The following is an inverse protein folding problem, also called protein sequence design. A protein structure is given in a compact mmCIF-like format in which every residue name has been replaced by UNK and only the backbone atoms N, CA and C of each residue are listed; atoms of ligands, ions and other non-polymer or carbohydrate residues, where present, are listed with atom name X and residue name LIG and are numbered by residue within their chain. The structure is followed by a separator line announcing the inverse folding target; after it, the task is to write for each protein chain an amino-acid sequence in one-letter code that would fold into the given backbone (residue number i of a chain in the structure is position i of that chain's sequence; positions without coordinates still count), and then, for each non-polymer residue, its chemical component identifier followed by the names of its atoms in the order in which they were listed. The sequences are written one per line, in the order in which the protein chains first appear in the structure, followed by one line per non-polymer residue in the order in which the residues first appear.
data_IF_028476268108
#
_entry.id   IF_028476268108
#
_cell.length_a   1.000
_cell.length_b   1.000
_cell.length_c   1.000
_cell.angle_alpha   90.00
_cell.angle_beta   90.00
_cell.angle_gamma   90.00
#
_symmetry.space_group_name_H-M   'P 1'
#
loop_
_entity.id
_entity.type
_entity.pdbx_description
1 polymer ?
#
# COMPACT_ATOMS: atom_id res chain seq x y z
N UNK A 1 -52.65 -4.71 54.44
CA UNK A 1 -52.50 -3.96 52.79
C UNK A 1 -52.80 -5.57 51.50
N UNK A 2 -53.73 -5.53 50.99
CA UNK A 2 -54.04 -6.99 50.36
C UNK A 2 -53.22 -7.21 49.06
N UNK A 3 -53.32 -8.63 48.94
CA UNK A 3 -51.85 -9.22 47.77
C UNK A 3 -52.37 -8.74 46.17
N UNK A 4 -54.01 -8.65 45.88
CA UNK A 4 -54.79 -8.04 45.24
C UNK A 4 -53.40 -7.04 44.48
N UNK A 5 -53.62 -5.93 45.09
CA UNK A 5 -52.56 -4.87 45.07
C UNK A 5 -51.64 -4.83 44.35
N UNK A 6 -50.68 -5.60 45.25
CA UNK A 6 -49.01 -5.74 44.27
C UNK A 6 -49.34 -6.87 43.16
N UNK A 7 -50.42 -7.35 42.84
CA UNK A 7 -50.22 -8.10 41.96
C UNK A 7 -50.77 -7.37 40.67
N UNK A 8 -51.71 -6.51 40.61
CA UNK A 8 -52.04 -5.43 39.97
C UNK A 8 -50.64 -4.01 39.56
N UNK A 9 -50.02 -3.98 40.58
CA UNK A 9 -48.72 -3.05 40.47
C UNK A 9 -48.02 -4.45 39.44
N UNK A 10 -47.90 -5.19 39.93
CA UNK A 10 -46.47 -6.08 39.01
C UNK A 10 -47.43 -6.42 37.69
N UNK A 11 -48.21 -6.40 37.56
CA UNK A 11 -48.59 -6.53 35.85
C UNK A 11 -48.36 -5.50 35.11
N UNK A 12 -48.75 -3.96 35.84
CA UNK A 12 -48.73 -2.73 35.29
C UNK A 12 -47.14 -2.53 35.12
N UNK A 13 -45.98 -2.88 35.98
CA UNK A 13 -45.34 -2.84 35.43
C UNK A 13 -44.24 -3.70 34.47
N UNK A 14 -44.36 -4.76 34.42
CA UNK A 14 -44.31 -5.65 33.33
C UNK A 14 -44.81 -5.25 31.94
N UNK A 15 -46.13 -4.38 32.15
CA UNK A 15 -46.96 -3.87 30.88
C UNK A 15 -46.15 -2.73 30.59
N UNK A 16 -45.39 -1.63 31.37
CA UNK A 16 -44.66 -0.95 31.28
C UNK A 16 -43.73 -1.24 30.51
N UNK A 17 -42.48 -2.49 31.41
CA UNK A 17 -41.29 -2.84 30.59
C UNK A 17 -41.29 -3.35 29.14
N UNK A 18 -42.68 -3.77 28.81
CA UNK A 18 -42.39 -4.60 27.70
C UNK A 18 -42.86 -3.17 26.85
N UNK A 19 -44.04 -2.67 27.17
CA UNK A 19 -43.93 -1.08 25.76
C UNK A 19 -42.44 -0.53 25.66
N UNK A 20 -41.84 -0.31 26.58
CA UNK A 20 -40.30 0.43 26.71
C UNK A 20 -39.82 -0.34 25.52
N UNK A 21 -39.40 -1.77 25.90
CA UNK A 21 -38.47 -2.81 25.15
C UNK A 21 -39.15 -2.64 24.01
N UNK A 22 -40.07 -2.82 23.49
CA UNK A 22 -40.77 -2.34 21.76
C UNK A 22 -40.46 -1.26 21.34
N UNK A 23 -40.86 -0.36 22.13
CA UNK A 23 -40.35 1.39 21.51
C UNK A 23 -39.26 1.30 21.46
N UNK A 24 -37.81 0.71 22.06
CA UNK A 24 -36.55 0.76 22.16
C UNK A 24 -35.93 0.00 20.97
N UNK A 25 -36.69 -1.59 20.67
CA UNK A 25 -36.51 -2.08 19.56
C UNK A 25 -36.57 -1.32 18.25
N UNK A 26 -38.18 -0.55 18.03
CA UNK A 26 -39.05 0.15 17.24
C UNK A 26 -37.54 1.59 16.38
N UNK A 27 -37.56 2.01 17.57
CA UNK A 27 -36.50 3.35 17.11
C UNK A 27 -35.19 2.55 17.07
N UNK A 28 -34.28 1.63 17.63
CA UNK A 28 -33.20 0.77 16.87
C UNK A 28 -33.22 -0.18 15.22
N UNK A 29 -34.15 -0.17 14.76
CA UNK A 29 -35.11 -0.53 13.66
C UNK A 29 -34.90 0.78 12.69
N UNK A 30 -35.58 2.02 13.47
CA UNK A 30 -36.21 3.46 12.65
C UNK A 30 -34.63 3.90 12.19
N UNK A 31 -33.52 3.81 13.31
CA UNK A 31 -32.10 4.56 13.41
C UNK A 31 -31.66 3.21 12.37
N UNK A 32 -31.50 2.09 12.71
CA UNK A 32 -30.68 1.10 11.63
C UNK A 32 -31.32 1.21 10.18
N UNK A 33 -32.83 1.29 9.95
CA UNK A 33 -33.11 1.64 8.47
C UNK A 33 -32.73 2.69 8.22
N UNK A 34 -32.51 4.15 9.21
CA UNK A 34 -32.02 5.47 8.54
C UNK A 34 -30.95 5.63 7.50
N UNK A 35 -29.88 4.84 8.89
CA UNK A 35 -28.25 5.06 8.47
C UNK A 35 -28.41 4.30 7.76
N UNK A 36 -29.22 3.08 6.93
CA UNK A 36 -28.55 2.20 6.14
C UNK A 36 -29.44 2.69 4.62
N UNK A 37 -30.25 3.73 4.84
CA UNK A 37 -31.10 4.31 3.99
C UNK A 37 -30.39 5.97 3.17
N UNK A 38 -29.91 6.44 4.42
CA UNK A 38 -29.35 8.03 4.07
C UNK A 38 -27.54 7.64 4.09
N UNK A 39 -26.94 7.01 2.89
CA UNK A 39 -25.34 7.22 3.03
C UNK A 39 -24.54 8.65 4.07
N UNK A 40 -23.63 8.29 5.00
CA UNK A 40 -23.26 9.15 5.41
C UNK A 40 -22.07 10.26 4.80
N UNK A 41 -22.06 11.56 4.52
CA UNK A 41 -21.86 12.31 3.84
C UNK A 41 -20.63 12.36 3.49
N UNK A 42 -19.43 11.50 3.80
CA UNK A 42 -18.47 10.70 2.91
C UNK A 42 -18.83 10.07 1.91
N UNK A 43 -19.98 9.05 2.39
CA UNK A 43 -20.06 7.73 1.21
C UNK A 43 -20.84 8.31 0.20
N UNK A 44 -21.87 8.91 0.67
CA UNK A 44 -22.78 9.91 -0.34
C UNK A 44 -21.29 10.74 -1.21
N UNK A 45 -19.93 11.44 -1.14
CA UNK A 45 -19.46 11.85 -1.78
C UNK A 45 -18.62 11.19 -2.49
N UNK A 46 -18.19 10.11 -1.64
CA UNK A 46 -17.71 8.93 -2.62
C UNK A 46 -18.20 8.22 -3.64
N UNK A 47 -19.48 8.24 -3.59
CA UNK A 47 -20.03 7.78 -4.45
C UNK A 47 -20.42 8.49 -6.13
N UNK A 48 -20.45 9.64 -5.70
CA UNK A 48 -20.31 10.81 -6.56
C UNK A 48 -19.02 10.21 -7.87
N UNK A 49 -18.19 9.17 -7.42
CA UNK A 49 -16.56 8.52 -7.77
C UNK A 49 -15.80 9.54 -8.07
N UNK A 50 -14.57 9.17 -8.65
CA UNK A 50 -13.51 9.83 -9.84
C UNK A 50 -13.47 11.23 -9.97
N UNK A 51 -14.86 11.44 -11.04
CA UNK A 51 -15.09 12.84 -11.30
C UNK A 51 -15.01 13.97 -9.91
N UNK A 52 -14.46 13.42 -9.36
CA UNK A 52 -14.64 14.69 -8.28
C UNK A 52 -13.01 15.31 -7.80
N UNK A 53 -12.19 14.19 -8.89
CA UNK A 53 -10.97 14.75 -8.84
C UNK A 53 -10.51 15.37 -10.10
N UNK A 54 -11.23 16.77 -10.18
CA UNK A 54 -11.08 17.52 -11.45
C UNK A 54 -9.91 18.19 -11.77
N UNK A 55 -9.17 18.48 -10.85
CA UNK A 55 -7.45 19.14 -10.93
C UNK A 55 -6.80 17.51 -11.40
N UNK A 56 -6.83 16.66 -11.08
CA UNK A 56 -5.93 15.47 -11.36
C UNK A 56 -6.50 14.96 -12.67
N UNK A 57 -7.84 14.95 -13.08
CA UNK A 57 -7.64 14.50 -14.06
C UNK A 57 -7.15 15.29 -15.48
N UNK A 58 -7.22 16.78 -14.96
CA UNK A 58 -6.73 17.43 -16.07
C UNK A 58 -5.12 17.10 -15.92
N UNK A 59 -4.52 16.81 -14.86
CA UNK A 59 -2.98 16.91 -15.37
C UNK A 59 -2.79 15.17 -15.62
N UNK A 60 -3.69 14.48 -15.36
CA UNK A 60 -3.90 13.39 -16.22
C UNK A 60 -3.54 13.62 -17.65
N UNK A 61 -4.70 14.08 -18.16
CA UNK A 61 -5.45 14.57 -19.39
C UNK A 61 -3.34 15.41 -20.33
N UNK A 62 -2.76 15.82 -19.11
CA UNK A 62 -1.39 16.36 -19.51
C UNK A 62 -0.35 15.31 -19.64
N UNK A 63 -0.72 14.52 -19.27
CA UNK A 63 0.65 13.53 -18.90
C UNK A 63 1.23 12.89 -19.91
N UNK A 64 2.24 12.46 -19.94
CA UNK A 64 3.09 11.84 -20.70
C UNK A 64 3.93 10.73 -20.73
N UNK A 65 3.73 9.54 -20.75
CA UNK A 65 4.63 8.11 -20.68
C UNK A 65 5.97 8.56 -21.43
N UNK A 66 6.54 8.47 -20.38
CA UNK A 66 6.96 8.18 -19.40
C UNK A 66 8.20 9.38 -18.55
N UNK A 67 8.13 9.88 -17.32
CA UNK A 67 8.87 10.88 -17.03
C UNK A 67 10.28 10.63 -16.74
N UNK A 68 11.34 11.54 -17.70
CA UNK A 68 11.97 10.94 -17.92
C UNK A 68 13.43 10.77 -16.36
N UNK A 69 12.79 11.49 -15.47
CA UNK A 69 13.31 11.56 -14.26
C UNK A 69 12.60 9.75 -13.79
N UNK A 70 13.56 8.32 -13.51
CA UNK A 70 12.96 7.56 -12.91
C UNK A 70 12.74 7.35 -11.57
N UNK A 71 13.09 8.27 -11.04
CA UNK A 71 13.55 8.65 -9.32
C UNK A 71 12.43 9.76 -9.01
N UNK A 72 11.73 10.02 -9.95
CA UNK A 72 10.56 11.28 -9.73
C UNK A 72 9.72 10.95 -8.64
N UNK A 73 8.86 9.82 -8.66
CA UNK A 73 7.87 8.88 -7.87
C UNK A 73 8.69 8.49 -6.48
N UNK A 74 10.20 8.25 -6.45
CA UNK A 74 10.74 7.68 -5.78
C UNK A 74 10.97 7.73 -3.96
N UNK A 75 10.70 7.42 -2.87
CA UNK A 75 10.37 7.41 -1.49
C UNK A 75 12.12 8.20 -1.38
N UNK A 76 12.91 7.45 -1.71
CA UNK A 76 14.38 8.17 -1.65
C UNK A 76 15.13 8.02 -3.07
N UNK A 77 15.69 9.06 -3.02
CA UNK A 77 16.88 9.39 -3.95
C UNK A 77 17.96 8.63 -4.08
N UNK A 78 18.74 7.75 -4.95
CA UNK A 78 20.30 7.24 -5.47
C UNK A 78 21.07 8.20 -4.11
N UNK A 79 21.24 9.83 -4.23
CA UNK A 79 22.55 10.62 -3.21
C UNK A 79 21.79 10.53 -1.36
N UNK A 80 20.40 10.11 -1.43
CA UNK A 80 20.02 9.94 0.05
C UNK A 80 21.41 8.71 0.88
N UNK A 81 21.12 9.14 1.89
CA UNK A 81 21.81 7.79 3.04
C UNK A 81 20.90 6.20 3.04
N UNK A 82 19.39 6.44 2.89
CA UNK A 82 18.55 5.56 3.54
C UNK A 82 18.42 5.15 1.66
N UNK A 83 18.49 5.36 0.49
CA UNK A 83 18.26 4.68 -0.51
C UNK A 83 18.65 3.47 -0.46
N UNK A 84 20.20 3.12 -0.47
CA UNK A 84 20.46 1.86 -0.96
C UNK A 84 19.69 0.87 0.72
N UNK A 85 19.69 1.08 1.52
CA UNK A 85 19.08 0.24 2.86
C UNK A 85 17.43 -0.34 2.34
N UNK A 86 16.98 1.01 2.24
CA UNK A 86 15.40 0.92 2.36
C UNK A 86 15.22 -0.05 0.67
N UNK A 87 15.85 0.14 -0.34
CA UNK A 87 15.76 -0.50 -1.31
C UNK A 87 15.92 -2.18 -0.73
N UNK A 88 17.21 -2.04 0.03
CA UNK A 88 17.12 -3.59 -0.05
C UNK A 88 16.01 -4.59 1.36
N UNK A 89 15.89 -3.27 1.96
CA UNK A 89 14.26 -3.57 2.68
C UNK A 89 13.11 -4.16 1.72
N UNK A 90 12.79 -2.96 0.84
CA UNK A 90 12.07 -3.76 -0.07
C UNK A 90 12.09 -4.54 -1.22
N UNK A 91 13.53 -5.33 -1.22
CA UNK A 91 14.31 -6.44 -1.79
C UNK A 91 14.10 -8.09 -0.81
N UNK A 92 13.38 -7.40 0.36
CA UNK A 92 13.72 -8.37 1.59
C UNK A 92 15.33 -8.77 1.99
N UNK A 93 16.13 -8.09 1.58
CA UNK A 93 17.62 -8.22 1.47
C UNK A 93 18.13 -7.71 3.09
N UNK A 94 17.35 -8.17 4.25
CA UNK A 94 17.26 -7.60 5.46
C UNK A 94 19.10 -7.79 6.00
N UNK A 95 19.87 -8.88 5.43
CA UNK A 95 20.86 -8.61 5.50
C UNK A 95 21.88 -7.69 5.15
N UNK A 96 21.47 -7.16 3.85
CA UNK A 96 22.16 -5.89 3.48
C UNK A 96 21.66 -4.58 4.52
N UNK A 97 20.41 -4.31 4.61
CA UNK A 97 19.80 -3.46 5.46
C UNK A 97 20.15 -3.03 6.49
N UNK A 98 20.49 -4.32 7.32
CA UNK A 98 21.04 -3.96 8.77
C UNK A 98 22.34 -3.35 8.89
N UNK A 99 23.12 -4.07 8.19
CA UNK A 99 24.20 -3.48 8.15
C UNK A 99 24.78 -2.46 7.79
N UNK A 100 24.09 -1.90 6.56
CA UNK A 100 24.04 -0.02 6.32
C UNK A 100 23.02 0.83 7.00
N UNK A 101 22.04 0.26 7.62
CA UNK A 101 21.21 0.92 8.79
C UNK A 101 22.32 1.38 10.12
N UNK A 102 22.86 0.06 10.51
CA UNK A 102 23.28 0.29 11.55
C UNK A 102 24.32 1.37 11.90
N UNK A 103 25.53 1.76 11.05
CA UNK A 103 26.20 3.12 11.31
C UNK A 103 25.07 4.52 10.85
N UNK A 104 24.49 4.34 10.41
CA UNK A 104 23.55 5.44 10.55
C UNK A 104 22.73 5.57 11.41
N UNK A 105 22.18 4.62 11.98
CA UNK A 105 21.54 4.90 13.52
C UNK A 105 22.01 4.86 14.83
N UNK A 106 23.54 4.54 14.62
CA UNK A 106 24.76 4.62 15.50
C UNK A 106 24.90 6.72 15.53
N UNK A 107 24.87 7.30 14.78
CA UNK A 107 25.35 8.50 14.08
C UNK A 107 23.95 9.33 14.78
N UNK A 108 22.77 8.58 14.78
CA UNK A 108 21.51 9.59 15.76
C UNK A 108 20.86 9.43 14.08
N UNK A 109 20.59 9.01 12.92
CA UNK A 109 19.54 9.49 12.07
C UNK A 109 18.47 8.65 12.49
N UNK A 110 17.38 9.35 12.81
CA UNK A 110 16.10 8.89 13.45
C UNK A 110 15.37 8.26 12.49
N UNK A 111 15.16 8.45 11.03
CA UNK A 111 14.73 7.70 9.64
C UNK A 111 15.42 6.57 10.10
N UNK A 112 17.05 6.29 10.26
CA UNK A 112 17.64 4.88 10.07
C UNK A 112 17.20 3.86 11.26
N UNK A 113 17.13 4.76 12.36
CA UNK A 113 16.35 3.80 13.72
C UNK A 113 15.03 3.49 13.07
N UNK A 114 14.41 4.38 12.82
CA UNK A 114 12.99 3.54 12.47
C UNK A 114 12.97 2.18 10.94
N UNK A 115 13.84 2.26 10.44
CA UNK A 115 13.67 1.56 9.19
C UNK A 115 14.47 0.30 9.92
N UNK A 116 15.80 0.09 10.83
CA UNK A 116 16.31 -0.53 11.31
C UNK A 116 15.58 -1.52 12.10
N UNK A 117 14.58 -0.72 13.44
CA UNK A 117 13.43 -1.02 14.20
C UNK A 117 12.73 -2.30 13.23
N UNK A 118 12.04 -1.69 12.27
CA UNK A 118 10.75 -2.18 11.30
C UNK A 118 11.66 -3.56 10.95
N UNK A 119 12.79 -4.14 10.07
CA UNK A 119 13.34 -4.75 10.37
C UNK A 119 13.75 -6.50 11.38
N UNK A 120 14.23 -5.44 12.21
CA UNK A 120 14.48 -6.34 13.70
C UNK A 120 13.29 -6.99 14.47
N UNK A 121 11.79 -6.02 13.65
CA UNK A 121 10.80 -6.42 15.02
C UNK A 121 9.94 -7.55 14.90
N UNK A 122 10.06 -8.23 13.09
CA UNK A 122 9.49 -9.41 12.81
C UNK A 122 10.24 -10.96 13.61
N UNK A 123 10.75 -10.76 14.82
CA UNK A 123 10.71 -11.85 15.68
C UNK A 123 10.74 -11.67 16.73
N UNK A 124 10.12 -12.65 17.72
CA UNK A 124 9.12 -11.92 19.04
C UNK A 124 10.77 -12.38 20.13
N UNK A 125 11.73 -12.87 19.69
CA UNK A 125 13.01 -12.45 20.61
C UNK A 125 13.88 -11.08 20.56
N UNK A 126 13.39 -10.52 19.10
CA UNK A 126 13.96 -8.97 18.44
C UNK A 126 13.31 -8.13 18.92
N UNK A 127 12.00 -7.94 19.77
CA UNK A 127 10.78 -7.04 19.84
C UNK A 127 11.00 -5.85 20.73
N UNK A 128 12.22 -6.24 22.03
CA UNK A 128 12.87 -5.25 22.55
C UNK A 128 13.77 -4.42 22.12
N UNK A 129 14.65 -5.08 21.24
CA UNK A 129 15.62 -4.17 20.56
C UNK A 129 14.55 -3.41 19.42
N UNK A 130 13.93 -3.91 18.62
CA UNK A 130 12.63 -3.09 17.82
C UNK A 130 12.46 -1.66 18.60
N UNK A 131 12.02 -2.41 19.74
CA UNK A 131 11.04 -1.00 20.48
C UNK A 131 11.90 -0.12 20.93
N UNK A 132 13.22 -0.04 21.67
CA UNK A 132 14.23 0.89 21.89
C UNK A 132 14.54 1.65 20.63
N UNK A 133 14.91 0.94 19.67
CA UNK A 133 15.13 1.76 18.12
C UNK A 133 14.22 2.82 17.78
N UNK A 134 12.37 2.55 17.77
CA UNK A 134 11.58 3.29 17.46
C UNK A 134 11.43 4.37 18.95
N UNK A 135 11.20 3.59 20.28
CA UNK A 135 12.06 4.99 20.97
C UNK A 135 12.74 6.09 20.97
N UNK A 136 14.10 5.90 20.58
CA UNK A 136 14.95 6.36 20.41
C UNK A 136 14.96 7.18 19.01
N UNK A 137 14.01 6.85 17.93
CA UNK A 137 13.37 7.21 16.75
C UNK A 137 13.22 8.34 16.86
N UNK A 138 12.13 7.88 18.00
CA UNK A 138 10.57 8.65 18.25
C UNK A 138 10.88 9.75 19.16
N UNK A 139 11.89 9.68 19.86
CA UNK A 139 12.20 11.08 20.83
C UNK A 139 13.23 12.27 19.94
N UNK A 140 14.06 11.60 18.81
CA UNK A 140 14.70 12.64 17.88
C UNK A 140 13.80 13.23 16.96
N UNK A 141 12.41 13.02 17.17
CA UNK A 141 11.69 13.61 15.95
C UNK A 141 10.73 12.58 14.94
N UNK A 142 11.27 11.86 15.08
CA UNK A 142 10.63 10.76 13.80
C UNK A 142 9.13 10.37 14.35
N UNK A 143 7.76 11.13 13.75
CA UNK A 143 6.46 10.69 14.02
C UNK A 143 6.24 9.20 13.93
N UNK A 144 6.61 8.17 12.57
CA UNK A 144 6.49 6.88 12.30
C UNK A 144 6.60 6.22 13.49
N UNK A 145 8.16 6.48 14.24
CA UNK A 145 8.65 6.03 15.14
C UNK A 145 7.44 6.03 16.53
N UNK A 146 7.06 6.93 16.88
CA UNK A 146 6.21 7.11 17.75
C UNK A 146 4.94 6.41 17.16
N UNK A 147 4.81 7.03 16.51
CA UNK A 147 2.89 6.04 16.19
C UNK A 147 3.49 4.47 15.79
N UNK A 148 4.42 4.43 15.75
CA UNK A 148 4.57 2.61 15.94
C UNK A 148 4.80 2.00 17.40
N UNK A 149 4.75 2.63 18.21
CA UNK A 149 4.60 2.75 19.74
C UNK A 149 3.21 2.95 20.45
N UNK A 150 2.28 3.88 19.71
CA UNK A 150 0.84 4.08 19.90
C UNK A 150 0.51 2.78 20.92
N UNK A 151 -0.32 3.43 21.64
CA UNK A 151 -1.64 2.38 22.70
C UNK A 151 -2.36 1.77 21.26
N UNK A 152 -2.64 2.38 21.00
CA UNK A 152 -4.26 1.95 19.37
C UNK A 152 -3.12 0.92 18.44
N UNK A 153 -1.84 1.02 18.31
CA UNK A 153 -1.18 0.15 17.91
C UNK A 153 -1.20 -1.20 17.63
N UNK A 154 -2.01 -2.33 16.86
CA UNK A 154 -2.02 -3.66 17.17
C UNK A 154 -0.94 -4.36 17.04
N UNK A 155 0.37 -4.16 16.06
CA UNK A 155 1.40 -4.60 15.89
C UNK A 155 2.41 -4.24 17.16
N UNK A 156 2.19 -2.66 17.90
CA UNK A 156 2.69 -2.66 19.02
C UNK A 156 2.14 -3.89 20.17
N UNK A 157 0.67 -3.63 20.29
CA UNK A 157 0.15 -4.47 21.29
C UNK A 157 0.47 -5.76 20.82
N UNK A 158 0.42 -6.34 19.90
CA UNK A 158 1.22 -7.74 19.85
C UNK A 158 2.47 -8.18 20.29
N UNK A 159 3.27 -7.68 19.61
CA UNK A 159 5.09 -7.76 19.79
C UNK A 159 5.56 -6.68 20.84
N UNK A 160 5.18 -5.60 21.00
CA UNK A 160 6.20 -4.75 21.76
C UNK A 160 4.89 -4.45 23.02
N UNK A 161 4.46 -4.99 23.46
CA UNK A 161 3.59 -4.16 24.53
C UNK A 161 4.15 -3.94 25.43
N UNK A 162 4.98 -4.08 26.32
CA UNK A 162 5.54 -3.25 27.39
C UNK A 162 5.75 -1.92 27.09
N UNK A 163 6.06 -1.42 25.66
CA UNK A 163 6.34 0.17 25.46
C UNK A 163 5.45 0.67 24.82
N UNK A 164 4.37 0.06 24.61
CA UNK A 164 3.06 0.69 23.52
C UNK A 164 2.24 1.73 24.96
N UNK A 165 2.50 3.14 24.59
CA UNK A 165 1.92 3.65 25.54
C UNK A 165 1.22 5.38 24.90
N UNK A 166 -0.17 5.64 25.68
CA UNK A 166 -0.29 6.81 24.98
C UNK A 166 0.24 8.14 24.13
N UNK A 167 1.26 8.13 25.43
CA UNK A 167 2.44 9.45 25.02
C UNK A 167 2.53 9.52 23.77
N UNK A 168 3.22 7.89 23.06
CA UNK A 168 3.66 8.39 21.95
C UNK A 168 2.74 8.30 20.71
N UNK A 169 1.59 7.78 20.78
CA UNK A 169 0.58 8.72 19.85
C UNK A 169 0.24 10.09 19.57
N UNK A 170 -0.03 11.09 21.27
CA UNK A 170 0.19 11.61 20.98
C UNK A 170 1.46 12.52 20.56
N UNK A 171 2.60 12.27 20.76
CA UNK A 171 3.88 12.53 20.27
C UNK A 171 4.19 12.87 19.00
N UNK A 172 3.65 11.42 18.45
CA UNK A 172 3.34 11.02 16.76
C UNK A 172 2.71 12.07 16.07
N UNK A 173 1.57 12.21 16.49
CA UNK A 173 0.39 12.79 15.64
C UNK A 173 0.60 14.35 15.74
N UNK A 174 1.33 15.23 17.45
CA UNK A 174 2.03 16.39 16.91
C UNK A 174 2.62 16.44 16.24
N UNK A 175 4.12 15.61 16.00
CA UNK A 175 5.00 16.05 14.78
C UNK A 175 4.52 15.75 13.22
N UNK A 176 3.36 14.98 13.20
CA UNK A 176 2.93 15.15 11.91
C UNK A 176 1.96 16.58 12.17
N UNK A 177 1.63 17.11 12.72
CA UNK A 177 0.85 17.91 12.69
C UNK A 177 1.56 19.46 12.42
N UNK A 178 2.82 19.32 13.24
CA UNK A 178 3.74 20.33 13.05
C UNK A 178 4.72 20.37 11.52
N UNK A 179 4.73 19.13 10.76
CA UNK A 179 4.78 18.96 9.60
C UNK A 179 4.44 19.32 8.52
N UNK A 180 2.71 18.86 8.86
CA UNK A 180 1.95 19.14 7.94
C UNK A 180 1.71 20.90 7.55
N UNK A 181 1.77 21.75 8.94
CA UNK A 181 1.77 22.77 9.31
C UNK A 181 2.78 24.01 8.62
N UNK A 182 3.97 23.23 8.16
CA UNK A 182 5.66 23.52 7.66
C UNK A 182 5.25 23.22 6.15
N UNK A 183 4.14 22.49 5.21
CA UNK A 183 4.08 21.92 4.38
C UNK A 183 3.96 20.63 3.88
N UNK A 184 4.21 19.52 4.84
CA UNK A 184 4.41 18.39 4.61
C UNK A 184 3.19 17.58 4.23
N UNK A 185 2.97 17.62 3.06
CA UNK A 185 1.42 17.16 2.46
C UNK A 185 1.00 15.81 2.54
N UNK A 186 2.42 14.92 2.89
CA UNK A 186 2.45 13.45 3.74
C UNK A 186 1.94 13.16 5.06
N UNK A 187 2.55 13.72 5.29
CA UNK A 187 2.03 14.06 6.99
C UNK A 187 0.86 14.45 7.00
N UNK A 188 0.00 15.62 6.64
CA UNK A 188 -0.98 15.60 6.55
C UNK A 188 -2.24 14.76 5.92
N UNK A 189 -1.68 14.15 4.58
CA UNK A 189 -2.37 12.60 4.65
C UNK A 189 -2.56 11.82 5.36
N UNK A 190 -1.49 11.67 6.58
CA UNK A 190 -1.17 10.59 7.85
C UNK A 190 -2.23 10.29 8.79
N UNK A 191 -2.62 12.05 9.18
CA UNK A 191 -3.24 12.54 10.04
C UNK A 191 -5.10 12.03 9.74
N UNK A 192 -5.07 11.85 8.70
CA UNK A 192 -6.69 11.94 7.77
C UNK A 192 -6.88 9.94 8.27
N UNK A 193 -5.69 9.43 7.57
CA UNK A 193 -5.64 7.95 6.92
C UNK A 193 -6.45 7.18 7.66
N UNK A 194 -5.95 7.02 9.29
CA UNK A 194 -6.42 6.45 9.88
C UNK A 194 -7.57 6.57 10.80
N UNK A 195 -8.38 8.14 10.21
CA UNK A 195 -9.62 8.26 11.04
C UNK A 195 -10.55 7.56 10.30
N UNK A 196 -12.08 7.30 11.03
CA UNK A 196 -13.19 6.97 10.61
C UNK A 196 -13.84 8.65 9.92
N UNK A 197 -13.84 8.31 8.73
CA UNK A 197 -14.34 10.26 7.55
C UNK A 197 -15.63 9.05 7.44
N UNK A 198 -16.45 10.04 8.23
CA UNK A 198 -17.92 10.25 7.89
C UNK A 198 -18.69 11.14 7.45
N UNK A 199 -18.14 12.58 7.04
CA UNK A 199 -19.00 13.77 6.29
C UNK A 199 -17.94 13.90 5.02
N UNK A 200 -18.80 14.48 4.77
CA UNK A 200 -18.07 15.38 2.93
C UNK A 200 -17.33 15.91 3.16
N UNK A 201 -17.18 17.31 4.13
CA UNK A 201 -15.77 17.71 4.49
C UNK A 201 -14.16 17.02 4.41
N UNK A 202 -14.87 16.15 5.25
CA UNK A 202 -13.28 15.08 5.30
C UNK A 202 -13.20 14.58 4.07
N UNK A 203 -14.49 14.37 3.21
CA UNK A 203 -13.76 13.66 1.98
C UNK A 203 -13.46 14.50 1.31
N UNK A 204 -13.66 15.81 0.91
CA UNK A 204 -12.86 16.76 0.56
C UNK A 204 -11.48 16.92 0.69
N UNK A 205 -11.29 17.46 1.97
CA UNK A 205 -9.67 17.28 2.86
C UNK A 205 -9.03 16.07 2.37
N UNK A 206 -9.40 14.82 2.01
CA UNK A 206 -9.05 13.76 1.29
C UNK A 206 -8.55 13.98 -0.36
N UNK A 207 -10.06 14.55 -0.92
CA UNK A 207 -9.34 14.81 -2.07
C UNK A 207 -8.31 15.85 -2.38
N UNK A 208 -8.53 16.82 -1.70
CA UNK A 208 -7.16 17.83 -1.25
C UNK A 208 -5.89 17.74 -0.98
N UNK A 209 -5.90 16.50 -0.40
CA UNK A 209 -4.63 15.88 0.37
C UNK A 209 -4.42 15.11 -0.66
N UNK A 210 -4.78 14.78 -1.52
CA UNK A 210 -4.73 13.17 -2.65
C UNK A 210 -3.74 14.17 -3.82
N UNK A 211 -4.14 15.42 -3.94
CA UNK A 211 -4.27 16.05 -4.90
C UNK A 211 -2.81 16.76 -4.97
N UNK A 212 -2.52 17.24 -3.68
CA UNK A 212 -1.39 18.14 -3.21
C UNK A 212 -0.13 16.93 -3.36
N UNK A 213 -0.54 15.65 -2.79
CA UNK A 213 0.27 14.67 -2.77
C UNK A 213 1.02 14.64 -4.51
N UNK A 214 0.01 14.28 -4.75
CA UNK A 214 0.46 13.70 -6.41
C UNK A 214 1.25 14.92 -7.38
N UNK A 215 0.66 16.28 -6.88
CA UNK A 215 1.65 16.95 -7.02
C UNK A 215 3.01 17.17 -6.85
N UNK A 216 3.44 16.84 -5.66
CA UNK A 216 4.76 16.69 -5.41
C UNK A 216 4.97 14.95 -5.88
N UNK A 217 4.43 14.36 -6.55
CA UNK A 217 4.88 13.09 -7.04
C UNK A 217 5.08 11.99 -6.24
N UNK A 218 3.93 12.16 -4.93
CA UNK A 218 3.90 11.17 -4.04
C UNK A 218 2.29 10.81 -4.12
N UNK A 219 2.21 9.57 -4.93
CA UNK A 219 1.17 8.87 -5.70
C UNK A 219 0.35 7.86 -4.75
N UNK A 220 0.92 7.78 -3.13
CA UNK A 220 0.13 6.43 -2.47
C UNK A 220 -1.24 7.17 -2.24
N UNK A 221 -1.56 8.32 -1.74
CA UNK A 221 -2.63 8.71 -1.43
C UNK A 221 -3.81 8.50 -2.87
N UNK A 222 -3.44 8.72 -3.68
CA UNK A 222 -4.18 8.44 -4.87
C UNK A 222 -3.99 6.98 -5.23
N UNK A 223 -3.31 6.33 -5.14
CA UNK A 223 -3.30 4.47 -5.20
C UNK A 223 -4.32 4.09 -4.05
N UNK A 224 -4.49 4.66 -2.77
CA UNK A 224 -4.86 4.30 -2.10
C UNK A 224 -6.84 4.64 -2.40
N UNK A 225 -7.13 5.89 -2.81
CA UNK A 225 -8.14 6.46 -3.06
C UNK A 225 -8.96 5.59 -4.16
N UNK A 226 -8.08 5.16 -5.37
CA UNK A 226 -8.57 4.55 -6.62
C UNK A 226 -8.52 3.30 -6.51
N UNK A 227 -7.90 2.66 -5.54
CA UNK A 227 -8.71 1.18 -4.57
C UNK A 227 -9.96 1.00 -4.02
N UNK A 228 -10.19 1.95 -3.53
CA UNK A 228 -11.29 2.24 -2.72
C UNK A 228 -12.72 2.54 -4.36
N UNK A 229 -12.18 3.14 -5.03
CA UNK A 229 -13.32 3.20 -6.19
C UNK A 229 -13.28 1.83 -6.93
N UNK A 230 -12.54 1.18 -6.95
CA UNK A 230 -12.15 -0.19 -7.98
C UNK A 230 -12.98 -1.73 -6.74
N UNK A 231 -12.21 -0.81 -5.77
CA UNK A 231 -13.12 -2.69 -5.43
C UNK A 231 -14.21 -2.49 -3.78
N UNK A 232 -14.70 -1.21 -4.21
CA UNK A 232 -16.09 -1.19 -2.93
C UNK A 232 -15.13 -1.39 -1.28
N UNK A 233 -14.47 -1.89 -1.10
CA UNK A 233 -14.14 -3.11 0.05
C UNK A 233 -14.72 -2.30 1.11
N UNK A 234 -15.19 -0.95 1.48
CA UNK A 234 -15.75 -0.50 3.19
C UNK A 234 -16.95 0.12 2.53
N UNK A 235 -18.05 -0.07 1.82
CA UNK A 235 -19.16 0.25 1.33
C UNK A 235 -20.18 -0.63 0.84
N UNK A 236 -19.83 -2.26 1.12
CA UNK A 236 -20.90 -2.89 0.28
C UNK A 236 -21.48 -2.82 -0.78
N UNK A 237 -20.93 -2.13 -1.51
CA UNK A 237 -21.21 -1.60 -3.23
C UNK A 237 -21.62 -2.64 -3.96
N UNK A 238 -23.01 -3.19 -3.96
CA UNK A 238 -23.41 -4.64 -4.67
C UNK A 238 -23.49 -4.37 -6.01
N UNK A 239 -23.38 -2.31 -6.58
CA UNK A 239 -23.11 -2.94 -7.86
C UNK A 239 -21.66 -2.44 -8.65
N UNK A 240 -21.52 -2.67 -9.60
CA UNK A 240 -20.09 -2.79 -10.83
C UNK A 240 -19.67 -1.38 -10.61
N UNK A 241 -18.78 -0.87 -10.73
CA UNK A 241 -18.32 0.70 -10.83
C UNK A 241 -18.71 0.77 -12.42
N UNK A 242 -19.34 1.72 -12.67
CA UNK A 242 -19.72 2.44 -14.13
C UNK A 242 -18.57 2.54 -14.88
N UNK A 243 -19.28 1.96 -16.74
CA UNK A 243 -17.80 2.17 -17.71
C UNK A 243 -17.11 3.82 -17.82
N UNK A 244 -18.00 4.55 -17.05
CA UNK A 244 -17.05 5.98 -17.13
C UNK A 244 -16.60 6.45 -15.88
N UNK A 245 -16.73 5.81 -14.71
CA UNK A 245 -15.88 5.56 -13.54
C UNK A 245 -14.87 5.21 -13.84
N UNK A 246 -14.80 3.94 -14.39
CA UNK A 246 -13.74 2.45 -14.90
C UNK A 246 -12.73 3.75 -15.75
N UNK A 247 -13.40 4.43 -16.95
CA UNK A 247 -12.23 4.86 -17.41
C UNK A 247 -11.68 6.07 -16.63
N UNK A 248 -12.40 6.84 -15.75
CA UNK A 248 -11.93 8.12 -15.20
C UNK A 248 -10.34 7.18 -13.48
N UNK A 249 -11.40 6.05 -13.48
CA UNK A 249 -9.73 5.73 -12.62
C UNK A 249 -8.50 5.12 -13.15
N UNK A 250 -8.80 4.91 -14.59
CA UNK A 250 -7.23 4.26 -15.66
C UNK A 250 -6.96 5.53 -15.92
N UNK A 251 -7.37 6.61 -16.13
CA UNK A 251 -7.06 8.12 -16.52
C UNK A 251 -6.08 8.52 -15.23
N UNK A 252 -6.35 8.65 -14.00
CA UNK A 252 -5.74 9.20 -13.01
C UNK A 252 -4.58 7.92 -12.30
N UNK A 253 -4.87 6.41 -12.77
CA UNK A 253 -3.78 5.73 -12.61
C UNK A 253 -2.43 5.69 -13.42
N UNK A 254 -2.80 6.35 -14.35
CA UNK A 254 -2.11 6.69 -15.93
C UNK A 254 -1.23 7.92 -15.33
N UNK A 255 -1.95 8.69 -14.34
CA UNK A 255 -1.35 9.75 -14.49
C UNK A 255 0.14 9.83 -12.76
N UNK A 256 -0.23 8.67 -12.73
CA UNK A 256 0.99 7.90 -11.49
C UNK A 256 2.01 7.45 -12.67
N UNK A 257 1.39 5.96 -13.31
CA UNK A 257 2.20 5.31 -13.84
C UNK A 257 3.62 6.37 -14.91
N UNK A 258 2.66 7.67 -15.38
CA UNK A 258 3.46 8.00 -16.57
C UNK A 258 4.96 8.71 -15.50
N UNK A 259 4.60 8.69 -14.50
CA UNK A 259 5.15 9.57 -13.46
C UNK A 259 6.47 8.22 -12.62
N UNK A 260 6.31 7.25 -13.51
CA UNK A 260 7.51 5.91 -12.88
C UNK A 260 7.20 5.52 -11.73
N UNK A 261 5.44 5.48 -11.29
CA UNK A 261 4.99 4.67 -9.64
C UNK A 261 4.67 3.49 -10.03
N UNK A 262 5.57 2.85 -9.86
CA UNK A 262 5.77 0.92 -9.99
C UNK A 262 4.33 0.46 -9.27
N UNK A 263 3.66 0.89 -7.92
CA UNK A 263 2.47 0.36 -7.48
C UNK A 263 1.46 0.34 -8.13
N UNK A 264 1.08 1.13 -8.58
CA UNK A 264 0.46 1.34 -10.13
C UNK A 264 0.25 0.59 -11.12
N UNK A 265 1.44 0.36 -11.82
CA UNK A 265 1.88 -0.57 -12.88
C UNK A 265 1.52 -1.40 -13.01
N UNK A 266 1.66 -2.11 -11.46
CA UNK A 266 1.71 -3.57 -11.30
C UNK A 266 -0.41 -3.44 -10.57
N UNK A 267 -0.56 -2.72 -10.71
CA UNK A 267 -2.27 -3.03 -10.54
C UNK A 267 -2.64 -2.80 -12.35
N UNK A 268 -2.01 -2.01 -12.35
CA UNK A 268 -3.28 -2.09 -13.71
C UNK A 268 -2.60 -3.72 -14.89
N UNK A 269 -1.46 -4.06 -15.16
CA UNK A 269 -0.93 -5.39 -14.89
C UNK A 269 -2.08 -6.59 -14.76
N UNK A 270 -2.21 -6.14 -13.44
CA UNK A 270 -3.05 -7.73 -12.68
C UNK A 270 -4.43 -7.62 -12.40
N UNK A 271 -5.08 -6.38 -12.95
CA UNK A 271 -6.06 -6.22 -12.34
C UNK A 271 -7.10 -6.64 -14.05
N UNK A 272 -7.75 -6.91 -13.90
CA UNK A 272 -8.83 -7.58 -15.23
C UNK A 272 -9.64 -6.90 -15.46
N UNK A 273 -10.14 -6.25 -14.76
CA UNK A 273 -11.13 -5.19 -14.74
C UNK A 273 -10.92 -3.42 -15.36
N UNK A 274 -9.45 -3.49 -15.31
CA UNK A 274 -8.76 -2.56 -16.09
C UNK A 274 -8.07 -2.84 -17.33
N UNK A 275 -8.46 -2.49 -18.15
CA UNK A 275 -7.91 -2.32 -19.70
C UNK A 275 -7.47 -1.03 -20.61
N UNK A 276 -6.15 -1.23 -20.54
CA UNK A 276 -5.48 0.01 -21.14
C UNK A 276 -5.12 -0.59 -22.98
N UNK A 277 -4.57 0.29 -23.46
CA UNK A 277 -3.65 0.06 -25.27
C UNK A 277 -2.85 -1.35 -24.98
N UNK A 278 -3.03 -2.46 -25.65
CA UNK A 278 -1.89 -2.99 -26.22
C UNK A 278 -0.13 -2.46 -26.04
N UNK A 279 -0.30 -1.26 -26.92
CA UNK A 279 0.90 -0.30 -27.09
C UNK A 279 1.19 0.13 -25.73
N UNK A 280 0.51 0.38 -25.05
CA UNK A 280 0.87 1.07 -23.83
C UNK A 280 1.21 0.02 -22.53
N UNK A 281 0.40 -1.08 -22.87
CA UNK A 281 0.27 -2.13 -21.84
C UNK A 281 2.05 -2.90 -21.89
N UNK A 282 2.66 -2.59 -23.52
CA UNK A 282 4.42 -3.14 -23.72
C UNK A 282 5.03 -2.14 -23.25
N UNK A 283 4.80 -0.78 -23.45
CA UNK A 283 6.17 0.48 -22.97
C UNK A 283 5.97 0.15 -21.39
N UNK A 284 4.43 0.02 -20.94
CA UNK A 284 4.78 0.03 -19.00
C UNK A 284 5.04 -0.94 -18.30
N UNK A 285 5.10 -2.53 -18.96
CA UNK A 285 6.01 -3.63 -18.44
C UNK A 285 7.55 -3.36 -18.98
N UNK A 286 7.93 -2.99 -19.77
CA UNK A 286 9.11 -2.56 -20.14
C UNK A 286 9.77 -1.59 -19.30
N UNK A 287 8.97 -0.13 -18.84
CA UNK A 287 9.16 0.15 -17.67
C UNK A 287 9.37 -0.36 -16.28
N UNK A 288 8.04 -0.78 -16.12
CA UNK A 288 8.13 -1.54 -14.85
C UNK A 288 9.49 -2.12 -14.55
N UNK A 289 9.94 -3.54 -15.73
CA UNK A 289 11.17 -3.74 -15.73
C UNK A 289 12.69 -3.52 -15.49
N UNK A 290 12.47 -1.87 -15.60
CA UNK A 290 13.98 -0.73 -15.98
C UNK A 290 14.18 -0.72 -13.95
N UNK A 291 12.55 -0.54 -13.48
CA UNK A 291 12.23 0.19 -12.13
C UNK A 291 12.61 -1.05 -10.94
N UNK A 292 11.74 -1.85 -11.50
CA UNK A 292 11.70 -3.70 -10.55
C UNK A 292 11.35 -4.28 -11.09
N UNK A 293 12.49 -5.71 -11.13
CA UNK A 293 12.21 -6.72 -11.78
C UNK A 293 11.14 -7.42 -11.15
N UNK A 294 10.14 -8.44 -11.84
CA UNK A 294 9.15 -9.20 -11.09
C UNK A 294 9.08 -10.53 -12.12
N UNK A 295 9.53 -11.60 -11.56
CA UNK A 295 8.96 -12.94 -12.45
C UNK A 295 7.67 -13.10 -13.12
N UNK A 296 6.93 -12.57 -12.12
CA UNK A 296 5.20 -12.47 -12.65
C UNK A 296 5.25 -11.52 -13.83
N UNK A 297 5.79 -10.67 -13.93
CA UNK A 297 5.44 -9.35 -14.67
C UNK A 297 6.75 -10.17 -16.27
N UNK A 298 7.50 -10.59 -16.21
CA UNK A 298 8.05 -11.51 -17.18
C UNK A 298 7.45 -12.45 -17.44
N UNK A 299 6.71 -13.39 -16.91
CA UNK A 299 5.56 -14.29 -17.40
C UNK A 299 4.87 -14.01 -18.30
N UNK A 300 4.27 -12.22 -18.35
CA UNK A 300 3.14 -11.67 -19.17
C UNK A 300 3.90 -11.10 -20.45
N UNK A 301 5.24 -11.31 -20.16
CA UNK A 301 6.02 -10.99 -21.41
C UNK A 301 6.83 -11.88 -22.33
N UNK A 302 6.77 -13.24 -21.79
CA UNK A 302 7.70 -14.05 -22.11
C UNK A 302 6.66 -15.56 -21.77
N UNK A 303 5.41 -15.19 -22.75
CA UNK A 303 4.62 -16.78 -22.67
C UNK A 303 5.54 -17.83 -22.92
N UNK A 304 5.25 -18.91 -22.02
CA UNK A 304 5.22 -20.22 -22.42
C UNK A 304 4.17 -20.97 -22.97
N UNK A 305 4.59 -21.79 -24.09
CA UNK A 305 3.42 -22.74 -24.58
C UNK A 305 4.19 -23.19 -26.19
N UNK A 306 3.44 -24.25 -26.48
CA UNK A 306 3.49 -25.27 -27.47
C UNK A 306 3.98 -24.40 -28.57
N UNK A 307 2.88 -23.61 -28.93
CA UNK A 307 2.76 -22.68 -29.59
C UNK A 307 3.78 -21.66 -29.98
N UNK A 308 4.76 -21.61 -28.45
CA UNK A 308 5.56 -20.26 -28.64
C UNK A 308 6.80 -20.84 -28.61
N UNK A 309 7.72 -19.51 -28.79
CA UNK A 309 9.00 -19.77 -29.42
C UNK A 309 9.82 -20.27 -27.95
N UNK A 310 10.65 -20.69 -28.09
CA UNK A 310 11.24 -21.70 -27.40
C UNK A 310 12.39 -20.41 -26.42
N UNK A 311 12.79 -19.16 -27.06
CA UNK A 311 13.65 -18.08 -26.53
C UNK A 311 12.77 -17.42 -25.70
N UNK A 312 11.22 -17.59 -25.62
CA UNK A 312 10.36 -16.79 -24.21
C UNK A 312 10.41 -17.82 -22.89
N UNK A 313 11.22 -19.29 -23.20
CA UNK A 313 12.05 -19.90 -21.59
C UNK A 313 13.05 -19.30 -21.49
N UNK A 314 13.98 -19.04 -22.04
CA UNK A 314 15.44 -18.33 -22.00
C UNK A 314 15.03 -17.12 -21.31
N UNK A 315 14.32 -16.07 -21.84
CA UNK A 315 14.04 -14.69 -21.28
C UNK A 315 13.20 -14.92 -19.78
N UNK A 316 12.12 -15.65 -19.64
CA UNK A 316 11.56 -16.11 -18.50
C UNK A 316 12.34 -16.33 -17.31
N UNK A 317 13.40 -17.20 -18.05
CA UNK A 317 14.89 -18.32 -16.91
C UNK A 317 15.34 -16.81 -16.80
N UNK A 318 15.72 -16.04 -17.55
CA UNK A 318 16.96 -15.05 -17.34
C UNK A 318 16.23 -13.65 -16.38
N UNK A 319 14.85 -13.63 -16.53
CA UNK A 319 14.28 -12.70 -15.76
C UNK A 319 13.60 -13.18 -14.55
N UNK A 320 14.08 -14.26 -14.03
CA UNK A 320 13.86 -15.06 -12.35
C UNK A 320 15.51 -15.31 -12.56
N UNK A 321 16.07 -15.36 -12.89
CA UNK A 321 17.77 -15.27 -12.18
C UNK A 321 18.14 -14.36 -12.07
N UNK A 322 17.39 -13.26 -12.39
CA UNK A 322 17.89 -11.41 -12.05
C UNK A 322 17.16 -11.12 -10.96
N UNK A 323 15.47 -11.84 -10.77
CA UNK A 323 15.17 -11.37 -9.86
C UNK A 323 15.65 -11.91 -8.63
N UNK A 324 16.29 -13.64 -8.63
CA UNK A 324 16.52 -14.26 -7.38
C UNK A 324 17.64 -13.44 -6.77
N UNK A 325 18.75 -12.62 -7.75
CA UNK A 325 19.84 -12.15 -7.72
C UNK A 325 20.00 -11.47 -6.68
N UNK A 326 18.53 -9.97 -7.29
CA UNK A 326 18.24 -8.99 -6.77
C UNK A 326 17.17 -8.57 -5.09
N UNK A 327 16.44 -9.88 -5.08
CA UNK A 327 15.45 -10.11 -3.79
C UNK A 327 16.02 -11.59 -2.95
N UNK A 328 15.80 -11.73 -1.68
CA UNK A 328 16.33 -12.99 -1.33
C UNK A 328 15.22 -14.09 -1.18
N UNK A 329 15.06 -14.56 -2.51
CA UNK A 329 14.10 -15.38 -2.39
C UNK A 329 14.84 -16.23 -3.75
N UNK A 330 15.40 -17.42 -3.22
CA UNK A 330 15.95 -18.54 -4.62
C UNK A 330 14.86 -19.40 -5.10
N UNK A 331 13.91 -18.84 -5.51
CA UNK A 331 12.38 -19.38 -5.56
C UNK A 331 12.18 -19.28 -6.62
N UNK A 332 11.94 -17.54 -7.52
CA UNK A 332 11.98 -17.70 -8.93
C UNK A 332 12.61 -18.46 -10.24
N UNK A 333 13.83 -19.05 -9.90
CA UNK A 333 14.21 -19.84 -11.30
C UNK A 333 14.02 -20.79 -11.06
N UNK A 334 13.64 -21.62 -9.42
CA UNK A 334 13.15 -22.83 -9.28
C UNK A 334 11.87 -23.10 -9.60
N UNK A 335 10.69 -21.99 -9.66
CA UNK A 335 9.58 -21.97 -9.96
C UNK A 335 9.61 -22.01 -11.55
N UNK A 336 10.27 -21.71 -12.18
CA UNK A 336 10.61 -21.69 -13.60
C UNK A 336 11.19 -23.24 -14.11
N UNK A 337 11.82 -23.70 -13.62
CA UNK A 337 11.84 -25.17 -13.67
C UNK A 337 10.99 -25.77 -13.32
N UNK A 338 10.53 -25.89 -12.22
CA UNK A 338 9.50 -26.41 -11.50
C UNK A 338 7.72 -26.50 -12.73
N UNK A 339 7.84 -25.15 -13.44
CA UNK A 339 6.86 -25.18 -13.85
C UNK A 339 6.98 -25.77 -15.48
N UNK A 340 8.41 -26.05 -16.04
CA UNK A 340 8.68 -26.58 -17.48
C UNK A 340 8.52 -28.26 -17.06
N UNK A 341 9.00 -28.75 -16.24
CA UNK A 341 8.50 -29.55 -15.83
C UNK A 341 7.47 -30.31 -15.65
N UNK A 342 6.17 -29.73 -14.69
CA UNK A 342 5.11 -29.77 -14.66
C UNK A 342 4.07 -29.56 -15.99
N UNK A 343 4.59 -29.02 -17.18
CA UNK A 343 3.70 -28.78 -18.21
C UNK A 343 4.26 -29.97 -19.22
N UNK A 344 5.02 -30.48 -19.11
CA UNK A 344 6.08 -31.23 -20.03
C UNK A 344 6.70 -31.21 -20.99
N UNK A 345 7.34 -29.38 -20.31
CA UNK A 345 8.47 -28.78 -21.53
C UNK A 345 9.93 -29.20 -21.05
N UNK A 346 10.70 -29.60 -22.43
CA UNK A 346 11.74 -29.61 -22.35
C UNK A 346 12.92 -28.64 -21.29
N UNK A 347 13.54 -29.16 -20.48
CA UNK A 347 14.02 -28.34 -19.05
C UNK A 347 15.30 -27.47 -20.29
N UNK A 348 15.98 -26.35 -19.71
CA UNK A 348 17.02 -25.62 -20.36
C UNK A 348 18.39 -26.68 -20.46
N UNK A 349 18.65 -26.70 -21.75
CA UNK A 349 20.19 -27.05 -22.01
C UNK A 349 21.02 -25.88 -21.47
N UNK A 350 22.25 -26.40 -21.31
CA UNK A 350 23.48 -25.89 -21.03
C UNK A 350 23.98 -24.39 -21.41
N UNK A 351 23.65 -24.67 -22.88
CA UNK A 351 24.06 -23.26 -23.41
C UNK A 351 22.78 -22.29 -23.39
N UNK A 352 21.36 -22.98 -23.00
CA UNK A 352 20.07 -22.17 -22.77
C UNK A 352 20.50 -21.11 -21.67
N UNK A 353 20.87 -21.79 -20.66
CA UNK A 353 21.30 -21.22 -19.30
C UNK A 353 22.08 -20.36 -18.92
N UNK A 354 23.48 -20.42 -19.93
CA UNK A 354 24.06 -19.70 -20.31
C UNK A 354 23.75 -18.27 -20.85
N UNK A 355 22.83 -18.79 -21.58
CA UNK A 355 21.98 -16.93 -22.54
C UNK A 355 21.04 -16.72 -21.33
N UNK A 356 20.69 -17.41 -20.72
CA UNK A 356 19.67 -17.04 -19.70
C UNK A 356 20.50 -16.01 -18.35
N UNK A 357 21.34 -16.25 -17.80
CA UNK A 357 22.53 -15.65 -16.82
C UNK A 357 22.96 -14.46 -17.69
N UNK A 358 23.11 -14.25 -18.96
CA UNK A 358 24.10 -12.95 -19.97
C UNK A 358 22.73 -12.56 -19.92
N UNK A 359 21.50 -12.78 -20.08
CA UNK A 359 19.98 -11.98 -20.10
C UNK A 359 19.53 -11.37 -18.68
N UNK A 360 20.10 -12.14 -17.55
CA UNK A 360 20.02 -12.08 -16.38
C UNK A 360 20.98 -10.30 -15.70
N UNK A 361 22.42 -10.80 -16.04
CA UNK A 361 23.22 -9.64 -15.52
C UNK A 361 23.08 -8.39 -16.71
N UNK A 362 22.64 -8.57 -17.74
CA UNK A 362 22.31 -7.47 -18.80
C UNK A 362 21.02 -6.40 -18.29
N UNK A 363 19.91 -7.56 -17.28
CA UNK A 363 18.85 -7.10 -16.88
C UNK A 363 19.28 -6.24 -15.45
N UNK A 364 20.06 -6.70 -15.24
CA UNK A 364 20.76 -5.85 -13.75
C UNK A 364 21.43 -4.45 -13.80
N UNK A 365 22.69 -4.83 -14.80
CA UNK A 365 22.94 -3.73 -15.00
C UNK A 365 22.69 -2.53 -15.75
N UNK A 366 21.30 -2.66 -15.98
CA UNK A 366 20.95 -1.07 -17.18
C UNK A 366 19.93 -1.14 -15.95
N UNK A 367 19.31 -1.50 -14.99
CA UNK A 367 18.21 -1.22 -14.19
C UNK A 367 18.45 0.13 -13.27
N UNK A 368 17.51 0.88 -13.03
CA UNK A 368 17.05 2.22 -12.24
C UNK A 368 16.11 1.66 -11.06
N UNK A 369 16.60 1.76 -10.18
CA UNK A 369 15.89 0.65 -8.94
C UNK A 369 15.07 2.28 -7.77
N UNK A 370 13.37 1.96 -7.99
CA UNK A 370 12.99 3.08 -7.30
C UNK A 370 12.46 2.62 -6.42
N UNK A 371 12.46 3.19 -4.93
CA UNK A 371 11.21 2.81 -4.06
C UNK A 371 10.25 3.25 -4.04
N UNK A 372 9.45 2.32 -3.65
CA UNK A 372 8.24 2.57 -3.45
C UNK A 372 7.46 2.18 -2.48
N UNK A 373 8.04 1.48 -1.18
CA UNK A 373 7.90 1.59 0.20
C UNK A 373 8.36 2.94 0.96
N UNK A 374 7.89 3.17 2.04
CA UNK A 374 7.70 4.22 3.31
C UNK A 374 7.14 3.69 4.40
N UNK A 375 7.47 4.93 5.53
CA UNK A 375 7.56 4.58 6.80
C UNK A 375 5.58 4.23 7.24
N UNK A 376 5.28 4.70 6.32
CA UNK A 376 3.55 4.31 6.67
C UNK A 376 3.03 2.33 5.68
N UNK A 377 4.06 2.18 4.77
CA UNK A 377 3.78 1.13 3.87
C UNK A 377 5.18 0.38 3.97
N UNK A 378 5.47 0.15 5.08
CA UNK A 378 6.75 -0.81 4.91
C UNK A 378 6.34 -2.44 4.03
N UNK A 379 6.84 -3.15 3.69
CA UNK A 379 6.95 -4.31 3.00
C UNK A 379 6.27 -5.12 4.45
N UNK A 380 5.26 -5.44 4.24
CA UNK A 380 4.40 -6.33 5.05
C UNK A 380 5.38 -7.46 5.72
N UNK A 381 5.90 -7.58 6.67
CA UNK A 381 6.90 -8.02 7.81
C UNK A 381 5.85 -9.50 8.05
#
# INVERSE_FOLDING_TARGET
MSRIKFRTLFKNIIKWLAIAFVSLVLIVFLVFGYLWLFPDGFTARHNEGPKVLTELLHMAEQSKPFNPDPYIASTYRPENPLYQPVLAIQRHRWDIAEKLLEPLAEKGNADAMFWLAEITYGSPYRSSKAAHLYQKSAELGNPYAALRLDVDNSDCQRFMSGYCKEKWGKLGRKLLKERADKGDVKAGYYLLRDKLLTTEEEHKKLESLVTANAKNHYYRPLADLLKRYLKGYYFDRKEPLSSENKRLVIQLMKLAVNNNYVPLMSEIIFDDDISVTSEYMEKMINKRNELDISVTVCREFYPVGEDKPRINVIKLAGCAIASDQEVNRYHDFNMVKSNLKYNDYPPLSEAELSQAKHIADNIIKNMTPVIYIDEMNSVNL
#
